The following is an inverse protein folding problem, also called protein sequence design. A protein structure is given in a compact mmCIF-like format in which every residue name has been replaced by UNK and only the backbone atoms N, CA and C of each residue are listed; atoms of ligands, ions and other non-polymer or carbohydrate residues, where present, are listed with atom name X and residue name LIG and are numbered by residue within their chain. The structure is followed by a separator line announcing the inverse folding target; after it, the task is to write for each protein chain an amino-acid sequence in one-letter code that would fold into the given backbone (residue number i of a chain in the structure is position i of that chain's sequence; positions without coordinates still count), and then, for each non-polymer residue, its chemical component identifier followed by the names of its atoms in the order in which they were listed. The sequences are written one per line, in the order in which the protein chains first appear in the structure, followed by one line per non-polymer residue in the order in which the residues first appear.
data_IF_209163680591
#
_entry.id   IF_209163680591
#
_cell.length_a   1.000
_cell.length_b   1.000
_cell.length_c   1.000
_cell.angle_alpha   90.00
_cell.angle_beta   90.00
_cell.angle_gamma   90.00
#
_symmetry.space_group_name_H-M   'P 1'
#
loop_
_entity.id
_entity.type
_entity.pdbx_description
1 polymer ?
#
# COMPACT_ATOMS: atom_id res chain seq x y z
N UNK A 1 -8.30 -30.10 18.09
CA UNK A 1 -7.54 -29.31 17.30
C UNK A 1 -7.24 -27.41 17.99
N UNK A 2 -5.87 -27.28 18.42
CA UNK A 2 -5.56 -25.95 19.10
C UNK A 2 -5.33 -25.27 17.85
N UNK A 3 -5.47 -24.60 17.27
CA UNK A 3 -5.42 -23.23 16.30
C UNK A 3 -4.68 -22.00 16.92
N UNK A 4 -3.33 -21.87 16.73
CA UNK A 4 -2.83 -21.03 17.41
C UNK A 4 -3.18 -19.54 16.43
N UNK A 5 -3.04 -18.37 17.04
CA UNK A 5 -3.20 -17.14 16.36
C UNK A 5 -2.07 -16.60 16.70
N UNK A 6 -0.78 -16.47 16.26
CA UNK A 6 0.18 -16.11 16.72
C UNK A 6 0.21 -14.64 16.48
N UNK A 7 -0.12 -13.66 16.11
CA UNK A 7 -0.48 -12.18 15.73
C UNK A 7 -1.43 -11.61 16.80
N UNK A 8 -2.16 -12.52 17.40
CA UNK A 8 -2.80 -12.16 18.40
C UNK A 8 -2.91 -11.30 19.90
N UNK A 9 -2.87 -10.22 20.04
CA UNK A 9 -2.58 -9.25 21.13
C UNK A 9 -4.00 -9.06 22.11
N UNK A 10 -3.90 -9.04 23.19
CA UNK A 10 -5.14 -8.86 24.20
C UNK A 10 -4.52 -7.35 24.68
N UNK A 11 -5.79 -6.73 25.11
CA UNK A 11 -5.12 -5.63 25.85
C UNK A 11 -6.77 -5.52 26.22
N UNK A 12 -6.38 -4.71 27.49
CA UNK A 12 -7.10 -4.99 29.18
C UNK A 12 -7.32 -3.21 29.40
N UNK A 13 -8.96 -2.84 28.93
CA UNK A 13 -9.19 -1.75 29.33
C UNK A 13 -9.38 -1.34 31.07
N UNK A 14 -9.28 -0.07 31.11
CA UNK A 14 -9.40 0.42 32.80
C UNK A 14 -10.63 0.11 33.33
N UNK A 15 -11.93 -0.61 32.32
CA UNK A 15 -12.90 -0.70 32.98
C UNK A 15 -12.85 -2.60 32.83
N UNK A 16 -11.91 -3.20 32.74
CA UNK A 16 -11.81 -4.54 32.85
C UNK A 16 -11.90 -5.09 31.16
N UNK A 17 -12.72 -4.62 30.45
CA UNK A 17 -12.71 -5.50 29.22
C UNK A 17 -11.71 -5.82 28.41
N UNK A 18 -11.39 -6.90 27.84
CA UNK A 18 -10.12 -7.50 27.12
C UNK A 18 -10.70 -6.86 25.98
N UNK A 19 -10.38 -6.26 24.96
CA UNK A 19 -10.04 -5.87 23.52
C UNK A 19 -8.53 -7.24 22.65
N UNK A 20 -9.43 -6.88 21.55
CA UNK A 20 -8.34 -8.52 20.82
C UNK A 20 -7.98 -7.71 19.71
N UNK A 21 -6.49 -7.46 19.45
CA UNK A 21 -5.83 -6.55 18.32
C UNK A 21 -5.02 -8.00 17.50
N UNK A 22 -5.59 -7.86 16.29
CA UNK A 22 -3.92 -8.42 15.09
C UNK A 22 -2.84 -7.84 14.68
N UNK A 23 -1.47 -7.73 15.08
CA UNK A 23 -0.52 -6.92 15.09
C UNK A 23 0.57 -7.59 14.75
N UNK A 24 0.37 -7.63 13.02
CA UNK A 24 1.68 -7.90 12.33
C UNK A 24 2.27 -6.45 12.27
N UNK A 25 4.39 -6.84 11.76
CA UNK A 25 4.91 -6.09 11.18
C UNK A 25 4.68 -4.10 11.82
N UNK A 26 4.11 -4.42 13.09
CA UNK A 26 4.02 -3.56 13.54
C UNK A 26 2.86 -2.44 13.64
N UNK A 27 1.98 -2.89 12.98
CA UNK A 27 0.51 -2.05 12.43
C UNK A 27 -0.50 -3.03 13.38
N UNK A 28 -1.67 -2.59 14.10
CA UNK A 28 -2.80 -3.23 14.89
C UNK A 28 -4.28 -2.66 14.52
N UNK A 29 -4.77 -4.28 13.85
CA UNK A 29 -6.42 -4.48 13.64
C UNK A 29 -7.34 -4.39 14.80
N UNK A 30 -7.78 -4.04 15.27
CA UNK A 30 -9.20 -4.06 16.57
C UNK A 30 -10.01 -5.71 16.02
N UNK A 31 -10.25 -6.64 16.77
CA UNK A 31 -11.44 -7.75 16.08
C UNK A 31 -12.52 -7.46 17.03
N UNK A 32 -13.48 -7.34 16.71
CA UNK A 32 -14.48 -7.43 17.56
C UNK A 32 -15.51 -8.43 17.83
N UNK A 33 -14.83 -9.70 17.12
CA UNK A 33 -15.52 -10.84 17.18
C UNK A 33 -15.12 -11.55 18.34
N UNK A 34 -15.81 -12.87 18.98
CA UNK A 34 -15.72 -13.67 19.72
C UNK A 34 -14.60 -14.77 19.26
N UNK A 35 -13.53 -14.79 20.38
CA UNK A 35 -12.66 -15.72 20.52
C UNK A 35 -13.15 -17.11 20.53
N UNK A 36 -12.83 -18.05 19.44
CA UNK A 36 -13.36 -19.52 19.42
C UNK A 36 -14.49 -19.58 18.33
N UNK A 37 -15.09 -18.50 17.99
CA UNK A 37 -16.41 -18.57 16.96
C UNK A 37 -15.09 -18.50 15.49
N UNK A 38 -16.26 -19.57 14.51
CA UNK A 38 -15.62 -19.20 13.56
C UNK A 38 -15.46 -17.88 12.35
N UNK A 39 -16.91 -17.21 12.88
CA UNK A 39 -16.44 -15.38 12.55
C UNK A 39 -15.54 -14.51 13.02
N UNK A 40 -15.05 -15.36 14.22
CA UNK A 40 -13.48 -14.41 14.07
C UNK A 40 -12.00 -15.49 13.53
N UNK A 41 -12.14 -16.83 13.02
CA UNK A 41 -11.13 -16.75 12.17
C UNK A 41 -11.30 -16.34 11.07
N UNK A 42 -12.46 -16.28 10.40
CA UNK A 42 -12.46 -15.15 9.25
C UNK A 42 -11.77 -13.91 9.27
N UNK A 43 -12.34 -13.17 10.52
CA UNK A 43 -12.29 -11.97 11.10
C UNK A 43 -10.32 -11.55 11.19
N UNK A 44 -9.83 -12.52 12.02
CA UNK A 44 -8.72 -12.66 11.72
C UNK A 44 -7.70 -13.11 10.44
N UNK A 45 -8.55 -13.84 9.53
CA UNK A 45 -7.57 -13.88 8.13
C UNK A 45 -7.89 -12.54 7.10
N UNK A 46 -8.80 -12.16 7.32
CA UNK A 46 -9.51 -10.82 6.49
C UNK A 46 -7.88 -9.92 7.22
N UNK A 47 -8.09 -9.21 8.55
CA UNK A 47 -7.28 -8.63 9.00
C UNK A 47 -5.77 -8.59 8.96
N UNK A 48 -5.81 -10.13 8.76
CA UNK A 48 -4.10 -10.38 7.98
C UNK A 48 -3.16 -9.98 6.52
N UNK A 49 -4.50 -10.49 5.58
CA UNK A 49 -4.53 -9.84 4.44
C UNK A 49 -4.94 -8.38 4.36
N UNK A 50 -5.69 -7.49 5.25
CA UNK A 50 -5.63 -6.31 4.82
C UNK A 50 -4.27 -5.47 5.38
N UNK A 51 -3.55 -6.57 6.30
CA UNK A 51 -2.02 -5.63 6.84
C UNK A 51 -1.60 -5.72 6.10
N UNK A 52 -1.23 -7.06 5.01
CA UNK A 52 0.09 -7.29 4.16
C UNK A 52 -0.19 -6.47 3.11
N UNK A 53 -1.78 -6.33 2.32
CA UNK A 53 -1.72 -4.90 1.32
C UNK A 53 -1.70 -3.70 1.84
N UNK A 54 -1.88 -3.40 2.60
CA UNK A 54 -1.88 -2.20 3.10
C UNK A 54 -0.42 -1.99 3.19
N UNK A 55 0.35 -2.75 4.01
CA UNK A 55 2.01 -3.04 4.76
C UNK A 55 3.17 -3.70 3.39
N UNK A 56 2.68 -3.66 2.27
CA UNK A 56 3.28 -4.23 1.01
C UNK A 56 4.71 -3.59 1.46
N UNK A 57 5.52 -3.96 2.33
CA UNK A 57 6.98 -3.73 1.97
C UNK A 57 7.56 -3.52 0.34
N UNK A 58 7.19 -2.24 0.27
CA UNK A 58 7.70 -1.66 -1.43
C UNK A 58 9.23 -2.78 -1.35
N UNK A 59 9.22 -3.69 -1.82
CA UNK A 59 10.71 -4.52 -2.06
C UNK A 59 11.39 -3.11 -2.34
N UNK A 60 12.68 -2.91 -1.54
CA UNK A 60 13.55 -1.88 -1.63
C UNK A 60 14.17 -2.92 -2.87
N UNK A 61 13.78 -2.55 -4.25
CA UNK A 61 14.39 -2.84 -5.15
C UNK A 61 15.51 -1.75 -5.28
N UNK A 62 16.68 -2.38 -5.27
CA UNK A 62 17.63 -2.03 -4.98
C UNK A 62 18.04 -1.35 -6.95
N UNK A 63 18.20 -0.25 -6.81
CA UNK A 63 18.17 0.88 -8.35
C UNK A 63 19.46 0.10 -9.05
N UNK A 64 19.24 -0.75 -9.68
CA UNK A 64 20.40 -1.42 -11.02
C UNK A 64 21.83 -0.19 -10.75
N UNK A 65 23.27 -0.83 -10.81
CA UNK A 65 23.83 0.29 -11.01
C UNK A 65 24.13 1.15 -12.22
N UNK A 66 24.26 1.99 -12.79
CA UNK A 66 24.04 2.73 -13.76
C UNK A 66 22.44 3.41 -14.16
N UNK A 67 21.99 3.53 -13.40
CA UNK A 67 20.59 3.58 -12.98
C UNK A 67 20.66 5.18 -11.97
N UNK A 68 19.46 6.59 -12.75
CA UNK A 68 19.61 7.38 -12.08
C UNK A 68 19.30 7.23 -10.48
N UNK A 69 18.48 6.31 -10.53
CA UNK A 69 17.79 6.09 -8.94
C UNK A 69 18.98 5.46 -8.34
N UNK A 70 19.98 4.47 -8.74
CA UNK A 70 21.53 4.34 -8.48
C UNK A 70 22.18 5.14 -7.71
N UNK A 71 22.42 6.37 -8.74
CA UNK A 71 23.18 7.25 -8.47
C UNK A 71 22.57 8.21 -7.33
N UNK A 72 21.58 8.38 -7.41
CA UNK A 72 20.49 9.25 -6.20
C UNK A 72 20.79 8.76 -5.04
N UNK A 73 20.53 7.03 -5.06
CA UNK A 73 21.23 6.29 -3.43
C UNK A 73 22.77 6.89 -3.63
N UNK A 74 23.73 6.63 -4.11
CA UNK A 74 25.18 7.29 -4.01
C UNK A 74 25.28 8.65 -3.39
N UNK A 75 24.55 9.43 -4.23
CA UNK A 75 24.24 10.91 -3.75
C UNK A 75 24.35 11.12 -1.92
N UNK A 76 22.53 10.65 -1.79
CA UNK A 76 22.11 10.46 -0.45
C UNK A 76 22.98 9.93 0.55
N UNK A 77 23.71 9.05 0.61
CA UNK A 77 25.14 8.19 1.13
C UNK A 77 25.88 9.13 1.25
N UNK A 78 26.43 10.21 0.39
CA UNK A 78 27.86 11.01 -0.16
C UNK A 78 28.38 11.63 1.35
N UNK A 79 28.74 12.21 1.53
CA UNK A 79 29.61 13.41 2.59
C UNK A 79 29.11 14.50 2.44
N UNK A 80 28.71 14.97 0.96
CA UNK A 80 28.62 16.41 0.30
C UNK A 80 26.96 16.71 0.75
N UNK A 81 26.00 15.46 0.78
CA UNK A 81 24.74 15.82 0.96
C UNK A 81 24.76 15.58 2.47
N UNK A 82 25.01 14.65 3.23
CA UNK A 82 24.88 15.13 4.85
C UNK A 82 26.05 15.85 5.33
N UNK A 83 26.94 16.66 4.86
CA UNK A 83 27.08 17.85 5.47
C UNK A 83 25.72 19.50 4.79
N UNK A 84 25.47 19.02 4.71
CA UNK A 84 24.16 20.01 4.16
C UNK A 84 23.24 20.42 5.68
N UNK A 85 22.77 21.94 5.21
CA UNK A 85 21.48 22.08 6.64
C UNK A 85 20.25 20.92 5.97
N UNK A 86 19.40 20.57 7.33
CA UNK A 86 18.88 19.38 7.59
C UNK A 86 17.61 19.85 6.70
N UNK A 87 17.56 21.28 6.82
CA UNK A 87 16.05 21.95 5.59
C UNK A 87 16.15 21.75 4.15
N UNK A 88 17.69 21.59 3.83
CA UNK A 88 18.36 21.67 2.64
C UNK A 88 18.37 20.28 2.21
N UNK A 89 18.71 19.16 3.37
CA UNK A 89 19.20 18.00 2.77
C UNK A 89 17.03 17.66 2.28
N UNK A 90 16.26 17.67 3.50
CA UNK A 90 14.90 17.42 3.08
C UNK A 90 14.54 17.86 1.49
N UNK A 91 14.49 19.61 1.54
CA UNK A 91 14.50 19.77 0.07
C UNK A 91 15.16 19.32 -0.89
N UNK A 92 16.34 18.98 -1.46
CA UNK A 92 16.94 18.28 -2.19
C UNK A 92 16.16 16.92 -2.33
N UNK A 93 16.23 16.00 -0.98
CA UNK A 93 15.79 14.62 -1.22
C UNK A 93 14.25 14.89 -2.07
N UNK A 94 13.34 15.76 -1.60
CA UNK A 94 12.04 15.83 -2.37
C UNK A 94 11.86 15.92 -3.39
N UNK A 95 12.80 17.11 -4.50
CA UNK A 95 13.28 16.87 -5.60
C UNK A 95 13.97 15.62 -6.17
N UNK A 96 14.89 15.18 -5.59
CA UNK A 96 15.77 13.97 -6.37
C UNK A 96 14.10 13.14 -6.67
N UNK A 97 13.67 12.47 -5.45
CA UNK A 97 12.69 11.49 -5.35
C UNK A 97 11.77 12.01 -6.37
N UNK A 98 11.22 13.09 -6.67
CA UNK A 98 10.39 13.61 -7.25
C UNK A 98 10.62 13.38 -8.69
N UNK A 99 11.75 13.39 -9.27
CA UNK A 99 12.17 12.87 -11.02
C UNK A 99 11.98 11.54 -10.79
N UNK A 100 12.43 10.90 -9.57
CA UNK A 100 12.55 9.48 -9.63
C UNK A 100 11.17 8.97 -9.77
N UNK A 101 9.83 9.53 -9.93
CA UNK A 101 8.73 9.41 -9.23
C UNK A 101 8.24 9.41 -11.03
N UNK A 102 9.13 10.80 -11.73
CA UNK A 102 8.20 10.88 -13.02
C UNK A 102 8.51 9.50 -14.27
N UNK A 103 6.80 9.62 -14.95
CA UNK A 103 6.66 8.52 -16.14
C UNK A 103 8.05 8.77 -16.67
N UNK A 104 8.38 7.75 -17.05
CA UNK A 104 9.44 7.19 -17.92
C UNK A 104 8.60 7.12 -19.57
N UNK A 105 8.68 8.02 -20.25
CA UNK A 105 7.96 7.92 -21.86
C UNK A 105 9.12 6.81 -22.32
N UNK A 106 8.52 5.70 -22.44
CA UNK A 106 9.05 4.45 -22.98
C UNK A 106 8.40 4.40 -24.28
N UNK A 107 7.26 4.62 -24.60
CA UNK A 107 6.45 4.81 -26.01
C UNK A 107 5.91 5.83 -26.19
N UNK A 108 6.30 6.54 -27.62
CA UNK A 108 6.18 7.68 -27.87
C UNK A 108 4.41 8.03 -28.07
N UNK A 109 3.89 7.86 -27.62
CA UNK A 109 1.99 7.87 -27.71
C UNK A 109 1.36 8.69 -26.84
N UNK A 110 2.32 8.95 -25.75
CA UNK A 110 1.61 10.27 -24.93
C UNK A 110 2.48 11.18 -24.32
N UNK A 111 3.29 11.73 -25.14
CA UNK A 111 3.62 12.84 -25.03
C UNK A 111 2.90 14.43 -25.16
N UNK A 112 2.47 14.67 -23.69
CA UNK A 112 1.99 16.55 -24.00
C UNK A 112 0.27 16.23 -24.19
N UNK A 113 -0.81 15.46 -23.65
CA UNK A 113 -1.93 15.77 -23.34
C UNK A 113 -2.37 16.38 -22.12
N UNK A 114 -2.81 17.46 -21.97
CA UNK A 114 -3.72 17.33 -20.70
C UNK A 114 -5.13 16.74 -21.20
N UNK A 115 -5.60 15.08 -20.60
CA UNK A 115 -6.15 14.60 -20.78
C UNK A 115 -7.07 14.86 -19.75
N UNK A 116 -8.06 15.67 -20.37
CA UNK A 116 -9.12 15.60 -19.16
C UNK A 116 -10.11 13.98 -19.24
N UNK A 117 -9.79 13.33 -17.74
CA UNK A 117 -10.62 12.25 -18.19
C UNK A 117 -11.91 12.71 -17.81
N UNK A 118 -12.56 12.36 -19.73
CA UNK A 118 -14.15 12.14 -19.58
C UNK A 118 -14.48 10.22 -19.72
N UNK A 119 -14.93 10.52 -18.48
CA UNK A 119 -15.23 8.79 -18.09
C UNK A 119 -16.21 8.39 -18.73
N UNK A 120 -15.80 7.48 -19.42
CA UNK A 120 -16.57 6.49 -20.45
C UNK A 120 -17.16 5.63 -19.19
N UNK A 121 -18.66 5.96 -19.07
CA UNK A 121 -19.88 5.12 -18.68
C UNK A 121 -19.81 3.87 -19.32
N UNK A 122 -18.97 3.06 -19.25
CA UNK A 122 -19.45 1.66 -19.28
C UNK A 122 -20.88 0.63 -18.76
N UNK A 123 -22.08 1.17 -19.72
CA UNK A 123 -23.22 0.64 -20.03
C UNK A 123 -22.59 -0.97 -20.44
N UNK A 124 -23.12 -1.71 -19.51
CA UNK A 124 -23.16 -3.51 -19.85
C UNK A 124 -23.97 -3.77 -20.58
N UNK A 125 -23.28 -4.33 -22.16
CA UNK A 125 -24.06 -5.16 -22.68
C UNK A 125 -24.43 -6.32 -22.27
N UNK A 126 -25.65 -6.65 -21.58
CA UNK A 126 -26.27 -8.00 -21.32
C UNK A 126 -27.57 -8.19 -20.88
N UNK A 127 -28.70 -7.88 -21.62
CA UNK A 127 -30.05 -8.03 -21.36
C UNK A 127 -30.47 -8.72 -22.91
N UNK A 128 -30.10 -9.62 -23.26
CA UNK A 128 -30.87 -10.29 -24.42
C UNK A 128 -32.57 -11.24 -23.77
N UNK A 129 -33.38 -10.98 -24.62
CA UNK A 129 -34.35 -11.97 -24.40
C UNK A 129 -35.84 -11.13 -23.83
N UNK A 130 -37.07 -11.20 -24.46
CA UNK A 130 -37.59 -11.79 -25.21
C UNK A 130 -38.07 -11.05 -26.05
N UNK A 131 -39.07 -10.59 -27.91
CA UNK A 131 -39.76 -11.87 -28.37
C UNK A 131 -40.64 -12.37 -28.23
N UNK A 132 -41.73 -11.32 -28.86
CA UNK A 132 -43.02 -11.83 -29.39
C UNK A 132 -44.20 -10.32 -29.27
N UNK A 133 -44.59 -10.40 -30.45
CA UNK A 133 -46.14 -10.31 -30.97
C UNK A 133 -47.40 -10.54 -30.03
N UNK A 134 -48.18 -9.30 -29.99
CA UNK A 134 -49.07 -9.25 -31.40
C UNK A 134 -49.31 -7.78 -30.84
#
# INVERSE_FOLDING_TARGET
MQVDFPYLVADRDRHGNARLYVRPYGRKIRIRKKLGTEAFALAYAEAIHALEQEGGRSEIVKAAPGTFGWLAACYFASTEFNALDPALQTRRRLYIESCLREPRLFKAENVMLGVRHEKERQAPRHLCWLGRRQ
#
